data_IF_924661322117
#
_entry.id   IF_924661322117
#
_cell.length_a   1.000
_cell.length_b   1.000
_cell.length_c   1.000
_cell.angle_alpha   90.00
_cell.angle_beta   90.00
_cell.angle_gamma   90.00
#
_symmetry.space_group_name_H-M   'P 1'
#
loop_
_entity.id
_entity.type
_entity.pdbx_description
1 polymer ?
#
# COMPACT_ATOMS: atom_id res chain seq x y z
N UNK A 1 -9.98 -5.84 3.05
CA UNK A 1 -8.87 -5.23 2.72
C UNK A 1 -7.84 -6.72 3.41
N UNK A 2 -7.44 -7.91 2.04
CA UNK A 2 -6.08 -8.95 2.36
C UNK A 2 -4.81 -7.85 2.29
N UNK A 3 -4.01 -8.42 3.07
CA UNK A 3 -2.56 -7.67 2.78
C UNK A 3 -1.65 -9.29 2.75
N UNK A 4 -0.80 -8.84 1.78
CA UNK A 4 0.00 -10.29 0.99
C UNK A 4 1.64 -9.32 1.46
N UNK A 5 2.04 -10.29 2.48
CA UNK A 5 3.28 -9.72 3.25
C UNK A 5 3.21 -8.90 4.70
N UNK A 6 3.69 -10.11 5.76
CA UNK A 6 3.68 -9.25 6.98
C UNK A 6 4.78 -9.47 8.22
N UNK A 7 5.40 -8.24 7.09
CA UNK A 7 6.45 -7.95 8.31
C UNK A 7 6.20 -6.07 8.55
N UNK A 8 7.45 -5.55 8.91
CA UNK A 8 7.29 -4.17 8.89
C UNK A 8 6.44 -3.15 8.53
N UNK A 9 6.46 -3.40 6.96
CA UNK A 9 5.44 -2.65 5.84
C UNK A 9 4.12 -2.70 6.28
N UNK A 10 3.37 -4.18 6.50
CA UNK A 10 2.40 -4.50 6.73
C UNK A 10 1.71 -3.79 8.20
N UNK A 11 2.48 -3.63 8.75
CA UNK A 11 2.26 -2.97 10.56
C UNK A 11 2.21 -1.31 9.80
N UNK A 12 2.32 -1.01 9.21
CA UNK A 12 2.19 0.87 8.68
C UNK A 12 0.60 0.52 7.91
N UNK A 13 0.24 -0.58 6.88
CA UNK A 13 -0.59 -0.67 6.05
C UNK A 13 -1.77 -0.95 6.78
N UNK A 14 -1.38 -1.63 8.10
CA UNK A 14 -2.60 -1.81 9.28
C UNK A 14 -3.14 -0.68 9.85
N UNK A 15 -2.13 0.07 10.47
CA UNK A 15 -2.53 1.54 11.15
C UNK A 15 -3.25 2.18 10.29
N UNK A 16 -3.05 2.19 9.35
CA UNK A 16 -3.77 3.12 7.91
C UNK A 16 -5.49 2.79 8.07
N UNK A 17 -5.45 1.66 7.50
CA UNK A 17 -6.63 0.53 7.41
C UNK A 17 -7.42 1.18 8.42
N UNK A 18 -7.30 0.86 9.63
CA UNK A 18 -7.40 1.18 10.77
C UNK A 18 -8.50 2.53 11.39
N UNK A 19 -7.17 3.45 10.75
CA UNK A 19 -7.59 4.55 11.00
C UNK A 19 -8.62 5.27 10.35
N UNK A 20 -8.76 4.23 8.60
CA UNK A 20 -9.88 4.80 7.38
C UNK A 20 -11.40 3.89 7.67
N UNK A 21 -11.13 3.06 9.08
CA UNK A 21 -12.16 2.54 9.24
C UNK A 21 -12.35 1.40 8.26
N UNK A 22 -11.29 0.89 7.76
CA UNK A 22 -11.46 -0.02 6.92
C UNK A 22 -11.33 -1.63 7.12
N UNK A 23 -12.04 -2.42 6.95
CA UNK A 23 -11.92 -3.40 7.89
C UNK A 23 -10.77 -4.64 7.08
N UNK A 24 -10.04 -5.50 8.01
CA UNK A 24 -8.63 -6.44 7.80
C UNK A 24 -9.13 -7.74 7.65
N UNK A 25 -9.31 -7.99 6.31
CA UNK A 25 -10.12 -9.80 6.07
C UNK A 25 -8.90 -10.67 6.22
N UNK A 26 -7.82 -10.52 5.95
CA UNK A 26 -6.78 -11.10 6.31
C UNK A 26 -5.49 -10.75 5.73
N UNK A 27 -4.66 -11.51 6.35
CA UNK A 27 -2.96 -11.76 6.09
C UNK A 27 -2.33 -12.96 5.84
N UNK A 28 -1.26 -13.16 4.66
CA UNK A 28 -0.67 -13.66 3.70
C UNK A 28 0.68 -13.50 4.06
N UNK A 29 1.53 -14.77 4.17
CA UNK A 29 2.94 -14.45 4.03
C UNK A 29 3.26 -15.64 3.83
N UNK A 30 4.54 -15.81 2.48
CA UNK A 30 4.79 -16.88 2.18
C UNK A 30 6.10 -17.81 3.12
N UNK A 31 6.54 -16.98 4.03
CA UNK A 31 7.33 -17.25 5.30
C UNK A 31 6.05 -18.23 6.37
N UNK A 32 6.72 -19.70 5.91
CA UNK A 32 5.81 -20.20 7.30
C UNK A 32 6.29 -20.33 8.82
N UNK A 33 7.41 -19.48 9.21
CA UNK A 33 7.11 -19.21 10.65
C UNK A 33 6.79 -17.66 11.08
N UNK A 34 6.11 -17.08 9.98
CA UNK A 34 5.13 -15.80 10.50
C UNK A 34 3.94 -16.27 10.44
N UNK A 35 3.47 -15.88 11.69
CA UNK A 35 2.52 -17.31 12.31
C UNK A 35 1.35 -16.13 12.45
N UNK A 36 1.63 -14.50 13.21
CA UNK A 36 0.95 -13.71 13.65
C UNK A 36 1.31 -12.09 13.37
N UNK A 37 0.56 -11.31 13.03
CA UNK A 37 1.46 -9.96 13.25
C UNK A 37 -0.29 -8.92 13.74
N UNK A 38 0.51 -8.20 14.27
CA UNK A 38 -0.47 -7.37 14.83
C UNK A 38 -2.01 -8.09 15.95
N UNK A 39 -1.76 -9.18 16.34
CA UNK A 39 -3.01 -9.50 16.71
C UNK A 39 -3.93 -10.17 15.35
N UNK A 40 -3.68 -10.22 14.50
CA UNK A 40 -4.11 -11.04 12.95
C UNK A 40 -3.04 -12.27 13.08
N UNK A 41 -3.97 -13.18 12.16
CA UNK A 41 -3.50 -14.63 12.17
C UNK A 41 -2.76 -14.53 10.69
N UNK A 42 -1.82 -14.78 10.49
CA UNK A 42 -1.07 -14.80 8.73
C UNK A 42 -1.26 -16.18 8.53
N UNK A 43 -2.25 -16.15 7.63
CA UNK A 43 -2.11 -17.70 6.77
C UNK A 43 -0.83 -17.74 5.27
N UNK A 44 -0.65 -18.87 5.12
CA UNK A 44 0.50 -19.46 3.88
C UNK A 44 -0.10 -19.87 2.73
N UNK A 45 0.05 -19.64 1.57
CA UNK A 45 -0.34 -20.08 0.52
C UNK A 45 -1.22 -18.56 0.16
N UNK A 46 -1.14 -17.45 -0.88
CA UNK A 46 -2.04 -17.14 -1.09
C UNK A 46 -2.77 -17.80 -2.71
N UNK A 47 -4.03 -17.42 -2.21
CA UNK A 47 -5.15 -18.17 -3.18
C UNK A 47 -6.06 -17.37 -4.00
N UNK A 48 -5.60 -15.66 -4.07
CA UNK A 48 -6.68 -14.93 -4.80
C UNK A 48 -7.51 -14.31 -3.77
N UNK A 49 -7.25 -14.07 -3.01
CA UNK A 49 -8.18 -13.12 -1.76
C UNK A 49 -8.05 -11.57 -2.45
N UNK A 50 -9.24 -10.82 -2.40
CA UNK A 50 -9.45 -9.73 -3.30
C UNK A 50 -10.45 -8.84 -2.11
N UNK A 51 -10.05 -7.66 -2.59
CA UNK A 51 -9.12 -6.95 -2.63
C UNK A 51 -7.92 -6.55 -1.89
N UNK A 52 -6.32 -6.51 -2.68
CA UNK A 52 -5.30 -7.13 -1.97
C UNK A 52 -4.69 -5.83 -2.12
N UNK A 53 -3.71 -5.38 -1.34
CA UNK A 53 -2.63 -4.90 -1.29
C UNK A 53 -1.10 -5.78 -1.44
N UNK A 54 0.10 -5.35 -1.52
CA UNK A 54 0.82 -5.83 -1.50
C UNK A 54 1.88 -5.33 -0.35
N UNK A 55 1.93 -5.82 0.36
CA UNK A 55 2.39 -4.98 1.79
C UNK A 55 3.98 -5.12 2.12
N UNK A 56 4.73 -5.24 1.23
CA UNK A 56 6.42 -5.35 1.59
C UNK A 56 6.90 -3.88 0.71
N UNK A 57 7.73 -3.43 1.35
CA UNK A 57 8.28 -2.75 1.23
C UNK A 57 9.52 -2.49 0.23
N UNK A 58 9.73 -3.48 -0.11
CA UNK A 58 10.67 -3.39 -1.60
C UNK A 58 10.05 -3.53 -2.70
N UNK A 59 10.52 -2.45 -3.78
CA UNK A 59 9.68 -1.66 -4.89
C UNK A 59 10.23 -3.17 -5.93
N UNK A 60 11.28 -3.72 -5.94
CA UNK A 60 11.45 -4.77 -6.54
C UNK A 60 11.07 -5.61 -6.57
N UNK A 61 10.04 -6.30 -5.00
CA UNK A 61 10.06 -7.20 -4.96
C UNK A 61 8.18 -7.93 -5.10
N UNK A 62 7.60 -6.45 -4.84
CA UNK A 62 6.18 -5.42 -4.68
C UNK A 62 5.76 -6.03 -6.61
N UNK A 63 7.31 -5.57 -7.21
CA UNK A 63 6.92 -5.90 -8.59
C UNK A 63 6.61 -7.14 -8.91
N UNK A 64 7.31 -8.01 -8.77
CA UNK A 64 7.81 -9.23 -8.88
C UNK A 64 6.08 -9.83 -8.48
N UNK A 65 5.80 -9.73 -7.55
CA UNK A 65 4.50 -10.12 -6.95
C UNK A 65 3.51 -10.05 -7.63
N UNK A 66 3.40 -8.49 -8.19
CA UNK A 66 2.04 -7.91 -9.14
C UNK A 66 2.14 -8.51 -10.17
N UNK A 67 3.13 -8.72 -10.81
CA UNK A 67 3.10 -9.29 -12.13
C UNK A 67 3.14 -10.74 -12.28
N UNK A 68 3.01 -11.35 -11.01
CA UNK A 68 2.35 -12.79 -10.90
C UNK A 68 1.05 -12.60 -10.71
N UNK A 69 0.58 -11.90 -9.97
CA UNK A 69 -1.01 -11.94 -9.96
C UNK A 69 -2.21 -11.39 -10.69
N UNK A 70 -3.02 -12.06 -10.88
CA UNK A 70 -4.41 -11.52 -11.51
C UNK A 70 -5.61 -11.36 -10.60
N UNK A 71 -5.70 -9.95 -10.05
CA UNK A 71 -6.25 -10.22 -8.75
C UNK A 71 -7.02 -8.46 -8.65
N UNK A 72 -8.06 -8.29 -8.23
CA UNK A 72 -8.14 -7.06 -8.21
C UNK A 72 -7.55 -6.11 -6.43
N UNK A 73 -6.79 -4.98 -6.71
CA UNK A 73 -6.04 -4.45 -5.59
C UNK A 73 -7.09 -3.37 -5.20
N UNK A 74 -6.51 -3.15 -3.97
CA UNK A 74 -7.13 -1.87 -2.99
C UNK A 74 -6.41 -1.14 -3.37
N UNK A 75 -6.47 0.06 -2.21
CA UNK A 75 -5.07 1.23 -1.86
C UNK A 75 -5.77 1.38 -0.45
N UNK A 76 -5.05 1.84 0.39
CA UNK A 76 -4.75 2.48 1.28
C UNK A 76 -4.32 3.76 2.09
N UNK A 77 -5.15 4.60 2.18
CA UNK A 77 -4.90 6.03 2.37
C UNK A 77 -5.11 6.46 3.42
N UNK A 78 -3.77 7.03 3.99
CA UNK A 78 -4.48 7.56 5.62
C UNK A 78 -4.98 8.84 5.49
N UNK A 79 -6.57 8.82 6.51
CA UNK A 79 -7.07 10.04 6.67
C UNK A 79 -6.89 11.29 6.67
N UNK A 80 -5.04 11.75 7.61
CA UNK A 80 -4.44 12.81 7.55
C UNK A 80 -3.85 12.35 6.64
N UNK A 81 -3.55 12.00 5.06
CA UNK A 81 -3.22 13.09 4.09
C UNK A 81 -4.15 13.39 3.33
N UNK A 82 -3.43 14.39 2.18
CA UNK A 82 -4.36 15.28 1.93
C UNK A 82 -3.81 15.32 0.70
N UNK A 83 -4.88 14.43 -0.87
CA UNK A 83 -5.07 14.53 -1.79
C UNK A 83 -5.71 15.02 -2.64
N UNK A 84 -5.08 15.90 -3.76
CA UNK A 84 -6.01 16.83 -4.48
C UNK A 84 -7.53 15.73 -5.51
N UNK A 85 -8.65 16.30 -5.27
CA UNK A 85 -9.31 15.50 -6.22
C UNK A 85 -8.94 15.68 -7.64
N UNK A 86 -8.36 16.37 -8.07
CA UNK A 86 -7.83 16.07 -9.59
C UNK A 86 -6.91 15.51 -9.28
N UNK A 87 -6.18 15.20 -8.60
CA UNK A 87 -5.12 13.68 -8.94
C UNK A 87 -5.58 12.22 -9.08
N UNK A 88 -4.80 11.70 -9.70
CA UNK A 88 -5.29 9.97 -9.72
C UNK A 88 -3.99 8.75 -9.18
N UNK A 89 -4.82 8.16 -8.63
CA UNK A 89 -3.88 7.21 -7.88
C UNK A 89 -4.13 5.96 -8.22
N UNK A 90 -3.11 5.06 -8.58
CA UNK A 90 -3.19 3.44 -9.36
C UNK A 90 -3.66 2.68 -8.04
N UNK A 91 -4.16 1.61 -8.46
CA UNK A 91 -4.61 0.45 -7.40
C UNK A 91 -3.14 0.08 -6.81
N UNK A 92 -3.55 -0.52 -5.85
CA UNK A 92 -2.53 -1.24 -4.83
C UNK A 92 -1.42 0.44 -3.90
N UNK A 93 -1.74 1.39 -4.34
CA UNK A 93 -0.78 1.98 -3.85
C UNK A 93 -1.07 2.61 -2.45
N UNK A 94 -0.23 2.53 -1.26
CA UNK A 94 -0.69 3.12 0.08
C UNK A 94 0.48 5.05 0.26
N UNK A 95 -0.96 5.25 0.82
CA UNK A 95 -0.49 6.96 1.31
C UNK A 95 -0.93 6.58 2.76
N UNK A 96 0.49 7.04 3.40
CA UNK A 96 1.02 7.08 4.67
C UNK A 96 0.38 8.40 5.38
N UNK A 97 0.59 8.69 6.41
CA UNK A 97 0.43 9.70 7.51
C UNK A 97 0.85 11.40 6.95
N UNK A 98 0.06 11.98 6.48
CA UNK A 98 0.63 13.22 6.73
C UNK A 98 1.02 13.52 4.89
N UNK A 99 1.11 13.00 3.55
CA UNK A 99 1.07 12.69 2.70
C UNK A 99 0.63 13.75 2.00
N UNK A 100 1.13 14.28 1.24
CA UNK A 100 0.43 15.39 0.29
C UNK A 100 0.46 15.13 -1.36
N UNK A 101 -0.57 15.30 -2.01
CA UNK A 101 -0.33 14.87 -3.35
C UNK A 101 -1.38 16.20 -3.63
N UNK A 102 -0.36 17.24 -4.93
CA UNK A 102 -0.81 18.19 -5.30
C UNK A 102 -1.76 17.93 -6.59
N UNK A 103 -2.49 19.39 -7.09
CA UNK A 103 -3.36 19.29 -8.12
C UNK A 103 -3.03 18.36 -9.46
N UNK A 104 -3.65 17.54 -10.06
CA UNK A 104 -3.03 16.74 -11.53
C UNK A 104 -1.99 16.55 -11.54
N UNK A 105 -1.66 15.83 -10.33
CA UNK A 105 -1.16 14.71 -10.68
C UNK A 105 -1.44 13.32 -10.47
N UNK A 106 -0.55 12.11 -11.25
CA UNK A 106 -0.64 10.82 -11.19
C UNK A 106 0.11 10.00 -10.49
N UNK A 107 -0.29 9.26 -9.75
CA UNK A 107 0.42 8.25 -8.81
C UNK A 107 0.16 6.93 -9.76
N UNK A 108 0.79 6.00 -10.31
CA UNK A 108 1.00 4.66 -10.64
C UNK A 108 0.44 3.63 -9.50
N UNK A 109 0.50 2.25 -10.12
CA UNK A 109 -0.16 1.10 -9.21
C UNK A 109 1.12 1.05 -8.35
N UNK A 110 1.00 0.37 -7.22
CA UNK A 110 1.92 -0.25 -6.31
C UNK A 110 2.96 1.05 -5.88
N UNK A 111 2.06 1.68 -5.42
CA UNK A 111 3.60 3.17 -5.18
C UNK A 111 2.95 3.20 -3.56
N UNK A 112 4.31 3.59 -3.26
CA UNK A 112 4.48 3.92 -1.40
C UNK A 112 4.35 5.46 -1.44
N UNK A 113 3.44 6.35 -0.99
CA UNK A 113 3.73 7.72 -0.52
C UNK A 113 4.20 7.88 1.08
N UNK A 114 5.34 7.93 1.09
CA UNK A 114 5.85 7.68 2.57
C UNK A 114 4.97 8.96 3.66
N UNK A 115 5.57 8.73 4.57
CA UNK A 115 5.12 9.29 5.82
C UNK A 115 5.51 11.04 5.50
N UNK A 116 4.56 11.70 5.47
CA UNK A 116 4.83 13.31 5.18
C UNK A 116 5.42 13.81 3.79
N UNK A 117 5.41 12.57 3.22
CA UNK A 117 5.95 13.22 1.40
C UNK A 117 5.20 14.29 0.81
N UNK A 118 5.42 15.03 0.04
CA UNK A 118 5.08 15.63 -0.82
C UNK A 118 5.22 15.85 -2.09
N UNK A 119 4.14 15.72 -2.87
CA UNK A 119 4.31 15.53 -4.38
C UNK A 119 3.44 16.99 -4.71
N UNK A 120 4.51 17.61 -5.64
CA UNK A 120 4.11 18.54 -6.51
C UNK A 120 2.96 18.63 -7.14
N UNK A 121 2.14 19.91 -7.64
CA UNK A 121 1.17 20.02 -9.07
C UNK A 121 1.80 19.28 -10.59
N UNK A 122 1.08 18.51 -10.85
CA UNK A 122 1.34 17.87 -12.35
C UNK A 122 2.40 17.46 -12.34
N UNK A 123 2.92 16.48 -11.44
CA UNK A 123 3.77 15.45 -11.42
C UNK A 123 3.41 14.01 -11.83
N UNK A 124 4.00 13.51 -12.74
CA UNK A 124 3.87 11.89 -12.57
C UNK A 124 4.65 11.07 -11.83
N UNK A 125 4.00 10.21 -11.04
CA UNK A 125 4.94 8.87 -10.31
C UNK A 125 4.59 7.78 -11.09
N UNK A 126 5.71 7.18 -11.48
CA UNK A 126 5.73 5.59 -12.07
C UNK A 126 5.49 4.83 -11.60
N UNK A 127 4.81 3.78 -11.89
CA UNK A 127 4.91 2.15 -10.76
C UNK A 127 5.64 1.99 -10.44
N UNK A 128 5.10 1.74 -9.04
CA UNK A 128 6.28 1.03 -7.97
C UNK A 128 7.36 1.57 -7.89
N UNK A 129 7.21 2.91 -7.66
CA UNK A 129 7.81 3.77 -6.82
C UNK A 129 7.80 4.58 -5.51
N UNK A 130 8.26 4.25 -4.72
CA UNK A 130 8.73 4.53 -3.20
C UNK A 130 8.72 6.23 -3.32
N UNK A 131 7.90 7.09 -2.89
CA UNK A 131 8.29 8.71 -2.46
C UNK A 131 8.27 8.47 -1.34
N UNK A 132 9.76 9.41 -1.37
CA UNK A 132 10.17 9.52 -0.03
C UNK A 132 9.75 11.33 0.59
N UNK A 133 9.87 11.85 1.76
CA UNK A 133 9.54 12.76 2.52
C UNK A 133 11.02 13.45 2.20
N UNK A 134 11.02 15.01 2.27
CA UNK A 134 12.27 15.39 1.61
C UNK A 134 12.97 15.59 3.19
N UNK A 135 13.98 15.17 2.74
CA UNK A 135 15.35 15.37 4.16
C UNK A 135 15.56 16.70 4.33
#
# INVERSE_FOLDING_TARGET
MYLYGASGHAKVIIDILKAAGEPIDGLVDDNPEVGQLQGYTVGHGYSGQSPLIISIGSNFVRKKIAERLNVNYGMAIHPSAIVSPSSTIGEGTVVMQGGIIQAGTKVGKHCIINTGASVDHECKIDDYVQSRRPS
#
